data_IF_076037120889
#
_entry.id   IF_076037120889
#
_cell.length_a   1.000
_cell.length_b   1.000
_cell.length_c   1.000
_cell.angle_alpha   90.00
_cell.angle_beta   90.00
_cell.angle_gamma   90.00
#
_symmetry.space_group_name_H-M   'P 1'
#
loop_
_entity.id
_entity.type
_entity.pdbx_description
1 polymer ?
#
# COMPACT_ATOMS: atom_id res chain seq x y z
N UNK A 1 -52.98 6.79 47.20
CA UNK A 1 -52.59 8.04 45.63
C UNK A 1 -50.59 7.46 46.54
N UNK A 2 -49.93 6.79 45.93
CA UNK A 2 -48.10 7.21 45.95
C UNK A 2 -48.15 7.95 45.16
N UNK A 3 -47.10 8.95 45.33
CA UNK A 3 -46.75 9.84 44.73
C UNK A 3 -45.31 8.86 44.44
N UNK A 4 -44.55 7.87 43.12
CA UNK A 4 -43.63 7.99 42.46
C UNK A 4 -42.59 8.94 42.50
N UNK A 5 -41.30 9.04 43.49
CA UNK A 5 -40.45 9.98 43.26
C UNK A 5 -39.51 9.10 42.81
N UNK A 6 -39.31 9.82 41.08
CA UNK A 6 -37.66 9.24 40.33
C UNK A 6 -37.00 9.74 40.72
N UNK A 7 -35.97 8.88 41.47
CA UNK A 7 -34.68 9.17 41.83
C UNK A 7 -33.83 9.14 40.46
N UNK A 8 -33.46 10.45 40.16
CA UNK A 8 -32.44 10.80 39.75
C UNK A 8 -30.97 9.88 39.57
N UNK A 9 -31.11 8.67 39.12
CA UNK A 9 -29.32 7.87 39.26
C UNK A 9 -28.76 8.32 39.44
N UNK A 10 -27.88 8.48 40.74
CA UNK A 10 -26.20 9.51 40.25
C UNK A 10 -25.69 8.76 38.79
N UNK A 11 -25.01 9.47 37.78
CA UNK A 11 -23.97 9.19 36.99
C UNK A 11 -22.78 8.00 37.35
N UNK A 12 -22.85 7.03 37.26
CA UNK A 12 -22.03 5.81 37.35
C UNK A 12 -20.40 7.14 36.70
N UNK A 13 -19.63 6.36 37.92
CA UNK A 13 -18.24 7.50 37.11
C UNK A 13 -17.99 6.89 35.64
N UNK A 14 -18.43 5.40 35.43
CA UNK A 14 -18.05 5.33 33.83
C UNK A 14 -18.77 6.24 32.54
N UNK A 15 -20.02 6.83 33.24
CA UNK A 15 -20.84 7.67 32.44
C UNK A 15 -20.48 9.06 32.44
N UNK A 16 -19.60 9.37 33.15
CA UNK A 16 -18.88 10.90 33.29
C UNK A 16 -17.55 10.47 32.66
N UNK A 17 -16.65 9.65 32.43
CA UNK A 17 -15.13 9.03 31.71
C UNK A 17 -16.30 9.39 30.18
N UNK A 18 -17.42 9.01 29.78
CA UNK A 18 -17.53 8.63 28.32
C UNK A 18 -17.94 9.77 28.01
N UNK A 19 -18.75 10.96 28.66
CA UNK A 19 -19.17 11.84 28.65
C UNK A 19 -18.12 13.14 28.47
N UNK A 20 -17.20 13.18 29.51
CA UNK A 20 -15.94 13.76 28.65
C UNK A 20 -15.11 13.55 27.61
N UNK A 21 -14.77 12.23 27.21
CA UNK A 21 -14.25 11.70 26.01
C UNK A 21 -15.37 12.80 24.39
N UNK A 22 -16.91 12.12 24.80
CA UNK A 22 -17.62 12.30 23.59
C UNK A 22 -17.58 13.64 23.59
N UNK A 23 -17.99 14.84 24.54
CA UNK A 23 -18.01 16.31 24.61
C UNK A 23 -16.71 16.80 23.99
N UNK A 24 -15.89 16.16 24.04
CA UNK A 24 -14.31 16.67 24.00
C UNK A 24 -14.38 16.04 22.23
N UNK A 25 -14.29 14.96 21.73
CA UNK A 25 -14.45 14.61 20.55
C UNK A 25 -15.30 15.27 19.50
N UNK A 26 -16.71 15.99 19.98
CA UNK A 26 -17.45 16.92 19.73
C UNK A 26 -16.79 18.16 19.30
N UNK A 27 -16.32 18.86 20.44
CA UNK A 27 -15.28 19.96 20.29
C UNK A 27 -14.74 20.40 18.97
N UNK A 28 -13.66 18.73 19.14
CA UNK A 28 -12.42 18.78 18.25
C UNK A 28 -12.78 18.41 16.93
N UNK A 29 -14.26 18.39 16.62
CA UNK A 29 -14.78 17.40 15.03
C UNK A 29 -13.76 16.58 15.61
N UNK A 30 -13.77 15.39 15.60
CA UNK A 30 -13.03 14.19 15.75
C UNK A 30 -13.55 13.55 14.28
N UNK A 31 -12.76 12.46 13.64
CA UNK A 31 -12.95 11.53 13.10
C UNK A 31 -13.67 10.40 13.92
N UNK A 32 -15.59 9.95 13.34
CA UNK A 32 -15.69 9.27 14.15
C UNK A 32 -16.64 8.35 12.75
N UNK A 33 -17.17 7.33 12.82
CA UNK A 33 -17.49 6.21 12.69
C UNK A 33 -18.52 5.36 13.55
N UNK A 34 -19.78 5.19 13.07
CA UNK A 34 -20.99 4.36 13.27
C UNK A 34 -21.13 2.91 12.98
N UNK A 35 -20.85 1.73 13.41
CA UNK A 35 -20.68 0.61 13.25
C UNK A 35 -22.01 0.05 13.41
N UNK A 36 -22.42 -0.22 12.36
CA UNK A 36 -23.79 -1.32 12.05
C UNK A 36 -24.22 -2.29 12.87
N UNK A 37 -25.54 -3.11 13.05
CA UNK A 37 -25.31 -4.70 13.47
C UNK A 37 -24.32 -5.56 12.65
N UNK A 38 -24.31 -5.36 11.27
CA UNK A 38 -23.61 -5.72 9.80
C UNK A 38 -22.12 -5.63 10.05
N UNK A 39 -21.16 -5.07 10.75
CA UNK A 39 -20.05 -4.44 10.61
C UNK A 39 -19.38 -3.37 9.63
N UNK A 40 -20.38 -2.53 8.94
CA UNK A 40 -20.60 -1.24 8.28
C UNK A 40 -19.66 0.13 8.99
N UNK A 41 -19.37 0.41 8.69
CA UNK A 41 -18.45 1.77 9.28
C UNK A 41 -18.52 2.86 8.02
N UNK A 42 -19.72 3.76 9.11
CA UNK A 42 -20.51 4.73 8.53
C UNK A 42 -19.82 6.11 8.82
N UNK A 43 -19.29 6.76 8.04
CA UNK A 43 -19.23 8.02 8.13
C UNK A 43 -20.12 8.80 9.37
N UNK A 44 -19.69 9.20 10.11
CA UNK A 44 -20.70 10.05 11.01
C UNK A 44 -19.85 11.18 12.04
N UNK A 45 -21.05 12.08 12.51
CA UNK A 45 -20.65 13.66 12.97
C UNK A 45 -21.20 13.37 14.79
N UNK A 46 -20.29 13.99 15.60
CA UNK A 46 -21.19 14.19 16.91
C UNK A 46 -22.53 15.60 17.19
N UNK A 47 -23.24 15.49 16.79
CA UNK A 47 -24.21 16.81 16.75
C UNK A 47 -24.68 17.22 18.28
N UNK A 48 -24.86 16.31 18.85
CA UNK A 48 -25.43 16.55 19.95
C UNK A 48 -24.64 15.46 21.16
N UNK A 49 -23.92 15.71 22.71
CA UNK A 49 -23.87 14.89 23.37
C UNK A 49 -24.83 15.09 24.79
N UNK A 50 -25.69 14.13 25.12
CA UNK A 50 -26.17 14.68 26.54
C UNK A 50 -25.92 13.52 27.28
N UNK A 51 -26.23 13.51 29.43
CA UNK A 51 -25.95 12.44 29.37
C UNK A 51 -27.15 11.10 29.77
N UNK A 52 -28.88 11.53 28.29
CA UNK A 52 -29.28 10.27 27.94
C UNK A 52 -28.47 9.72 26.66
N UNK A 53 -28.76 10.31 26.08
CA UNK A 53 -28.67 10.08 24.64
C UNK A 53 -27.19 11.01 24.33
N UNK A 54 -26.99 10.51 22.52
CA UNK A 54 -25.98 10.87 21.59
C UNK A 54 -26.86 10.95 20.42
N UNK A 55 -26.44 12.15 19.77
CA UNK A 55 -26.96 12.62 18.52
C UNK A 55 -25.87 12.34 17.60
N UNK A 56 -25.96 11.51 16.55
CA UNK A 56 -25.26 11.38 15.63
C UNK A 56 -25.74 12.30 13.93
N UNK A 57 -24.72 13.08 13.29
CA UNK A 57 -24.97 13.19 11.48
C UNK A 57 -24.55 12.00 10.89
N UNK A 58 -25.04 11.33 10.25
CA UNK A 58 -24.42 9.90 9.41
C UNK A 58 -24.73 10.29 8.41
N UNK A 59 -23.38 10.08 6.99
CA UNK A 59 -23.49 10.35 6.10
C UNK A 59 -23.20 8.85 4.89
N UNK A 60 -24.52 8.73 5.38
CA UNK A 60 -24.82 7.08 4.47
C UNK A 60 -26.06 6.68 4.83
N UNK A 61 -26.40 5.66 4.38
CA UNK A 61 -27.37 4.42 5.17
C UNK A 61 -26.93 3.65 6.11
N UNK A 62 -27.63 3.45 7.28
CA UNK A 62 -27.33 3.03 8.51
C UNK A 62 -28.59 1.41 8.46
N UNK A 63 -27.76 0.45 8.56
CA UNK A 63 -28.59 -0.98 8.21
C UNK A 63 -28.87 -1.21 9.89
N UNK A 64 -29.96 -0.81 10.49
CA UNK A 64 -29.76 -0.77 12.02
C UNK A 64 -31.65 -0.78 12.30
N UNK A 65 -31.89 -1.78 13.22
CA UNK A 65 -33.44 -1.17 14.07
C UNK A 65 -33.37 -0.72 15.43
N UNK A 66 -34.50 0.40 16.24
CA UNK A 66 -34.50 0.54 16.82
C UNK A 66 -34.28 -0.60 18.07
N UNK A 67 -33.78 -0.03 19.08
CA UNK A 67 -33.28 -1.05 20.15
C UNK A 67 -31.74 -1.97 19.84
N UNK A 68 -31.44 -2.07 18.28
CA UNK A 68 -30.34 -2.60 18.61
C UNK A 68 -28.47 -1.93 18.66
N UNK A 69 -27.86 -2.86 18.62
CA UNK A 69 -26.44 -1.76 19.21
C UNK A 69 -25.78 -1.61 18.12
N UNK A 70 -25.29 -0.48 18.34
CA UNK A 70 -24.59 0.46 17.31
C UNK A 70 -23.17 0.79 18.19
N UNK A 71 -22.51 0.31 17.57
CA UNK A 71 -20.63 0.74 18.04
C UNK A 71 -20.38 2.66 17.30
N UNK A 72 -19.66 3.08 17.97
CA UNK A 72 -19.47 4.02 17.67
C UNK A 72 -17.44 4.10 18.02
N UNK A 73 -16.36 4.03 16.64
CA UNK A 73 -15.31 4.20 16.41
C UNK A 73 -15.12 5.54 15.99
N UNK A 74 -13.74 5.89 17.43
CA UNK A 74 -13.72 7.74 16.93
C UNK A 74 -12.08 7.57 17.36
N UNK A 75 -11.40 8.64 17.15
CA UNK A 75 -10.55 9.28 16.74
C UNK A 75 -9.82 10.41 17.89
N UNK A 76 -9.27 10.40 19.59
CA UNK A 76 -9.42 11.32 19.70
C UNK A 76 -7.63 11.04 20.81
N UNK A 77 -6.70 12.22 20.81
CA UNK A 77 -5.51 12.45 21.34
C UNK A 77 -4.89 11.46 21.03
N UNK A 78 -5.03 11.00 19.84
CA UNK A 78 -3.85 9.50 19.59
C UNK A 78 -4.68 8.48 19.53
N UNK A 79 -5.43 7.75 20.38
CA UNK A 79 -6.11 7.39 21.12
C UNK A 79 -7.68 6.55 19.74
N UNK A 80 -7.30 5.38 19.17
CA UNK A 80 -8.67 4.60 18.63
C UNK A 80 -9.64 4.33 19.92
N UNK A 81 -10.66 4.94 19.87
CA UNK A 81 -11.72 4.72 21.38
C UNK A 81 -12.74 4.04 20.60
N UNK A 82 -13.43 2.93 21.38
CA UNK A 82 -14.53 2.24 20.92
C UNK A 82 -15.51 2.37 22.31
N UNK A 83 -17.11 2.96 21.53
CA UNK A 83 -17.96 3.34 22.65
C UNK A 83 -19.37 2.37 21.85
N UNK A 84 -20.14 1.43 22.96
CA UNK A 84 -21.19 0.85 21.96
C UNK A 84 -22.45 0.81 22.79
N UNK A 85 -23.48 1.49 22.20
CA UNK A 85 -24.87 1.98 22.69
C UNK A 85 -25.89 1.55 21.94
N UNK A 86 -27.59 1.80 22.56
CA UNK A 86 -28.62 1.25 21.97
C UNK A 86 -29.13 2.22 20.83
N UNK A 87 -29.58 1.55 19.25
CA UNK A 87 -30.23 2.54 18.94
C UNK A 87 -31.27 2.77 19.65
N UNK A 88 -31.98 4.08 19.21
CA UNK A 88 -33.03 4.70 19.94
C UNK A 88 -34.09 5.60 18.86
N UNK A 89 -33.57 6.11 17.64
CA UNK A 89 -34.24 6.62 16.80
C UNK A 89 -32.89 6.55 15.39
N UNK A 90 -33.85 6.51 14.21
CA UNK A 90 -33.42 6.39 13.11
C UNK A 90 -34.30 7.51 12.15
N UNK A 91 -33.59 8.30 11.91
CA UNK A 91 -34.12 9.21 10.49
C UNK A 91 -33.29 9.02 10.05
N UNK A 92 -33.56 9.90 8.59
CA UNK A 92 -32.86 10.52 7.29
C UNK A 92 -32.00 11.06 7.83
N UNK A 93 -30.68 10.43 8.02
CA UNK A 93 -29.08 11.35 7.59
C UNK A 93 -28.91 11.45 9.78
N UNK A 94 -29.64 11.02 10.22
CA UNK A 94 -29.52 11.46 11.81
C UNK A 94 -29.85 9.79 12.71
N UNK A 95 -28.51 9.65 13.67
CA UNK A 95 -28.98 8.74 13.99
C UNK A 95 -28.83 9.31 16.00
N UNK A 96 -29.94 8.53 16.41
CA UNK A 96 -29.92 8.91 17.91
C UNK A 96 -29.58 7.53 19.00
N UNK A 97 -28.44 7.45 19.63
CA UNK A 97 -28.84 6.47 20.45
C UNK A 97 -28.45 6.76 21.96
N UNK A 98 -28.64 5.58 23.04
CA UNK A 98 -28.30 5.76 24.50
C UNK A 98 -27.18 6.29 24.62
N UNK A 99 -26.83 7.43 25.84
CA UNK A 99 -25.27 7.28 26.40
C UNK A 99 -24.28 5.56 26.40
N UNK A 100 -23.75 5.70 25.45
CA UNK A 100 -22.68 4.40 25.85
C UNK A 100 -22.41 4.19 27.39
N UNK A 101 -22.49 2.94 27.84
CA UNK A 101 -22.26 2.68 29.42
C UNK A 101 -20.83 3.01 29.75
N UNK A 102 -19.57 2.43 28.66
CA UNK A 102 -18.46 2.53 28.88
C UNK A 102 -17.78 2.96 27.35
N UNK A 103 -16.12 3.69 27.43
CA UNK A 103 -15.83 3.24 26.12
C UNK A 103 -14.65 2.52 26.63
N UNK A 104 -13.92 1.63 25.44
CA UNK A 104 -12.82 0.82 25.36
C UNK A 104 -11.66 1.41 24.59
N UNK A 105 -10.61 0.55 24.74
CA UNK A 105 -9.71 1.32 23.96
C UNK A 105 -9.64 0.28 22.37
N UNK A 106 -9.69 0.49 21.57
CA UNK A 106 -9.89 -0.16 20.18
C UNK A 106 -8.24 -0.29 19.58
N UNK A 107 -7.63 0.29 19.93
CA UNK A 107 -6.25 -0.06 19.70
C UNK A 107 -5.91 -1.31 19.15
N UNK A 108 -5.54 -1.76 17.89
CA UNK A 108 -5.48 -2.65 17.60
C UNK A 108 -3.82 -3.27 17.80
N UNK A 109 -3.26 -2.02 17.50
CA UNK A 109 -1.67 -2.29 17.33
C UNK A 109 -0.56 -2.32 18.72
N UNK A 110 -0.14 -3.19 17.99
CA UNK A 110 0.94 -3.85 19.12
C UNK A 110 2.31 -2.95 18.94
N UNK A 111 2.44 -2.06 18.25
CA UNK A 111 3.20 -1.39 18.67
C UNK A 111 3.62 0.19 17.66
N UNK A 112 3.78 1.35 18.85
CA UNK A 112 3.71 2.07 18.44
C UNK A 112 3.94 2.88 16.78
N UNK A 113 3.49 4.44 16.35
CA UNK A 113 3.77 4.66 15.10
C UNK A 113 3.74 6.29 15.42
N UNK A 114 4.96 6.75 14.78
CA UNK A 114 5.19 8.08 14.45
C UNK A 114 4.39 8.33 13.54
N UNK A 115 3.63 10.06 13.40
CA UNK A 115 3.44 10.45 12.09
C UNK A 115 4.51 11.21 12.00
N UNK A 116 4.31 11.20 10.38
CA UNK A 116 5.34 12.51 9.50
C UNK A 116 4.98 13.25 9.21
N UNK A 117 5.51 14.40 9.35
CA UNK A 117 4.27 15.62 8.92
C UNK A 117 5.16 16.35 7.46
N UNK A 118 4.36 16.76 6.39
CA UNK A 118 4.70 16.75 5.04
C UNK A 118 5.78 17.28 4.83
N UNK A 119 6.01 18.69 5.61
CA UNK A 119 7.29 19.43 6.67
C UNK A 119 8.38 18.90 6.27
N UNK A 120 8.39 17.62 7.15
CA UNK A 120 9.67 16.61 6.91
C UNK A 120 10.68 16.32 6.07
N UNK A 121 9.26 15.90 4.34
CA UNK A 121 10.40 15.57 3.99
C UNK A 121 10.01 14.17 3.44
N UNK A 122 9.69 13.24 4.09
CA UNK A 122 9.92 11.61 4.58
C UNK A 122 9.30 10.99 3.18
N UNK A 123 10.01 10.64 2.07
CA UNK A 123 9.11 9.90 1.68
C UNK A 123 9.57 8.01 1.22
N UNK A 124 8.93 7.04 0.62
CA UNK A 124 9.30 6.00 0.26
C UNK A 124 8.89 5.83 -1.44
N UNK A 125 9.97 4.91 -1.32
CA UNK A 125 9.74 3.97 -3.20
C UNK A 125 9.78 2.83 -2.80
N UNK A 126 8.95 2.24 -3.32
CA UNK A 126 8.26 0.80 -3.06
C UNK A 126 8.22 0.39 -4.46
N UNK A 127 9.14 -1.10 -4.53
CA UNK A 127 8.49 -1.71 -6.03
C UNK A 127 8.24 -2.85 -5.77
N UNK A 128 7.44 -3.65 -6.50
CA UNK A 128 7.21 -5.05 -6.22
C UNK A 128 8.04 -5.92 -6.91
N UNK A 129 8.54 -5.60 -8.10
CA UNK A 129 9.74 -6.14 -8.67
C UNK A 129 10.51 -5.50 -9.13
N UNK A 130 12.28 -6.27 -9.46
CA UNK A 130 13.23 -5.41 -10.00
C UNK A 130 13.12 -4.66 -11.56
N UNK A 131 12.66 -5.72 -12.33
CA UNK A 131 12.57 -5.55 -14.07
C UNK A 131 10.58 -5.03 -14.13
N UNK A 132 9.99 -5.73 -13.77
CA UNK A 132 8.75 -5.61 -14.54
C UNK A 132 8.08 -5.48 -12.63
N UNK A 133 6.62 -5.17 -12.91
CA UNK A 133 5.89 -4.66 -11.86
C UNK A 133 5.14 -3.50 -11.93
N UNK A 134 5.18 -3.06 -10.32
CA UNK A 134 4.14 -1.57 -9.79
C UNK A 134 5.28 -1.09 -9.25
N UNK A 135 6.13 0.06 -9.55
CA UNK A 135 7.17 1.11 -9.31
C UNK A 135 5.87 1.62 -8.31
N UNK A 136 5.59 2.36 -6.56
CA UNK A 136 5.17 3.34 -6.43
C UNK A 136 5.77 4.19 -5.14
N UNK A 137 6.31 5.79 -5.43
CA UNK A 137 6.13 6.41 -4.73
C UNK A 137 5.40 7.77 -4.39
N UNK A 138 6.24 8.41 -3.01
CA UNK A 138 5.36 9.28 -2.31
C UNK A 138 5.59 9.26 -0.60
N UNK A 139 4.86 10.25 -0.11
CA UNK A 139 5.53 11.13 1.02
C UNK A 139 4.83 9.79 1.73
N UNK A 140 5.64 9.63 3.49
CA UNK A 140 5.64 8.70 4.07
C UNK A 140 4.36 9.65 5.43
N UNK A 141 3.00 9.22 5.54
CA UNK A 141 2.17 9.88 6.69
C UNK A 141 2.37 9.26 7.57
N UNK A 142 2.89 8.07 7.76
CA UNK A 142 3.28 7.10 9.47
C UNK A 142 4.01 6.00 9.96
N UNK A 143 5.35 5.93 10.35
CA UNK A 143 5.78 4.84 10.32
C UNK A 143 6.06 4.50 11.56
N UNK A 144 6.39 2.69 11.81
CA UNK A 144 6.54 2.20 13.11
C UNK A 144 7.80 1.21 12.40
N UNK A 145 8.54 0.41 13.45
CA UNK A 145 9.82 -0.49 13.29
C UNK A 145 8.63 -1.88 12.60
N UNK A 146 7.28 -1.64 12.39
CA UNK A 146 6.71 -3.04 11.78
C UNK A 146 6.43 -2.82 10.54
N UNK A 147 5.81 -1.61 9.62
CA UNK A 147 5.70 -1.30 8.89
C UNK A 147 5.34 0.25 8.78
N UNK A 148 4.81 1.00 7.21
CA UNK A 148 4.39 2.14 7.31
C UNK A 148 3.29 2.31 6.05
N UNK A 149 2.90 3.75 6.06
CA UNK A 149 1.57 3.95 5.44
C UNK A 149 2.05 5.07 3.90
N UNK A 150 2.55 5.07 3.39
CA UNK A 150 2.80 5.48 1.72
C UNK A 150 1.46 6.76 1.06
N UNK A 151 1.65 7.44 1.36
CA UNK A 151 0.53 8.23 0.31
C UNK A 151 1.42 8.59 -1.06
N UNK A 152 0.79 7.66 -1.59
CA UNK A 152 1.32 7.56 -2.57
C UNK A 152 0.99 9.24 -3.88
N UNK A 153 1.99 9.38 -4.19
CA UNK A 153 1.84 10.82 -5.26
C UNK A 153 2.51 10.41 -6.48
N UNK A 154 3.01 9.06 -6.62
CA UNK A 154 3.18 8.54 -8.10
C UNK A 154 3.33 6.61 -8.29
N UNK A 155 2.43 6.51 -9.16
CA UNK A 155 2.39 4.82 -9.75
C UNK A 155 3.02 5.15 -11.06
N UNK A 156 4.20 4.08 -11.40
CA UNK A 156 4.81 3.44 -12.49
C UNK A 156 4.81 2.11 -12.47
N UNK A 157 4.71 1.76 -14.04
CA UNK A 157 4.91 0.23 -14.21
C UNK A 157 6.39 0.62 -14.44
N UNK A 158 7.37 -0.71 -13.91
CA UNK A 158 8.52 -0.90 -13.62
C UNK A 158 9.66 -0.82 -15.14
N UNK A 159 8.55 -1.97 -15.56
CA UNK A 159 9.60 -2.30 -16.97
C UNK A 159 9.56 -1.36 -17.99
N UNK A 160 7.99 -0.30 -18.17
CA UNK A 160 8.41 0.77 -19.30
C UNK A 160 8.16 1.84 -18.19
N UNK A 161 8.61 2.16 -17.57
CA UNK A 161 8.51 3.47 -16.57
C UNK A 161 7.39 4.10 -16.62
N UNK A 162 6.73 4.01 -17.52
CA UNK A 162 5.28 4.53 -17.89
C UNK A 162 4.14 4.88 -16.07
N UNK A 163 3.69 6.16 -16.12
CA UNK A 163 2.91 6.20 -15.52
C UNK A 163 1.84 5.68 -15.71
N UNK A 164 1.13 5.22 -14.01
CA UNK A 164 0.05 4.31 -14.04
C UNK A 164 -1.22 4.92 -13.56
N UNK A 165 -2.07 4.58 -13.59
CA UNK A 165 -3.54 5.20 -12.69
C UNK A 165 -3.63 4.86 -11.63
N UNK A 166 -3.65 5.96 -10.22
CA UNK A 166 -3.63 5.51 -9.07
C UNK A 166 -5.58 5.38 -8.60
N UNK A 167 -5.82 3.97 -9.20
CA UNK A 167 -7.01 3.52 -8.49
C UNK A 167 -7.13 2.46 -7.35
N UNK A 168 -8.12 1.89 -7.07
CA UNK A 168 -7.96 1.37 -5.79
C UNK A 168 -7.71 -0.48 -6.61
N UNK A 169 -8.03 -0.13 -7.84
CA UNK A 169 -7.43 -1.44 -8.14
C UNK A 169 -6.08 -1.44 -8.73
N UNK A 170 -4.73 -0.53 -8.53
CA UNK A 170 -3.54 -0.53 -8.60
C UNK A 170 -2.75 -1.67 -8.20
N UNK A 171 -3.06 -1.94 -6.59
CA UNK A 171 -2.41 -2.70 -6.23
C UNK A 171 -3.51 -3.93 -5.29
N UNK A 172 -3.31 -5.02 -5.01
CA UNK A 172 -3.96 -5.76 -4.25
C UNK A 172 -3.43 -6.49 -2.65
N UNK A 173 -4.02 -6.56 -1.86
CA UNK A 173 -3.67 -6.77 -0.28
C UNK A 173 -2.96 -8.06 -0.77
N UNK A 174 -1.74 -7.78 -0.29
CA UNK A 174 -0.89 -9.44 0.21
C UNK A 174 0.50 -9.20 -0.60
N UNK A 175 0.19 -8.00 -1.92
CA UNK A 175 1.22 -7.81 -2.63
C UNK A 175 2.58 -7.51 -2.24
N UNK A 176 3.27 -8.39 -3.05
CA UNK A 176 4.76 -8.18 -1.91
C UNK A 176 5.89 -7.42 -3.12
N UNK A 177 6.37 -6.12 -2.34
CA UNK A 177 7.90 -5.42 -2.34
C UNK A 177 9.00 -5.94 -2.27
N UNK A 178 9.66 -6.12 -3.33
CA UNK A 178 10.90 -6.50 -2.96
C UNK A 178 11.66 -5.67 -2.49
N UNK A 179 11.30 -4.02 -2.99
CA UNK A 179 12.08 -3.14 -2.39
C UNK A 179 11.74 -2.03 -2.03
N UNK A 180 11.63 -1.39 -0.70
CA UNK A 180 11.14 -0.44 -0.17
C UNK A 180 12.66 0.63 0.34
N UNK A 181 12.58 1.54 -0.09
CA UNK A 181 13.53 2.27 -0.05
C UNK A 181 12.69 3.64 0.74
N UNK A 182 12.98 4.01 2.09
CA UNK A 182 12.88 4.77 3.19
C UNK A 182 14.16 5.97 3.29
N UNK A 183 13.70 7.44 2.50
CA UNK A 183 14.66 8.08 2.22
C UNK A 183 13.85 10.02 2.94
N UNK A 184 15.34 10.00 3.88
CA UNK A 184 14.78 11.61 4.04
C UNK A 184 13.82 11.37 6.06
N UNK A 185 14.01 10.25 6.25
CA UNK A 185 13.87 10.20 7.47
C UNK A 185 13.95 11.00 8.32
N UNK A 186 13.85 11.37 9.33
CA UNK A 186 14.83 12.18 10.37
C UNK A 186 15.31 11.85 11.53
N UNK A 187 16.70 11.91 11.35
CA UNK A 187 17.64 11.13 12.03
C UNK A 187 17.83 9.79 12.06
N UNK A 188 17.32 9.20 11.24
CA UNK A 188 17.68 7.63 10.39
C UNK A 188 18.01 7.99 9.10
N UNK A 189 19.12 6.85 8.66
CA UNK A 189 19.77 6.31 7.19
C UNK A 189 18.89 6.39 6.54
N UNK A 190 19.45 6.23 4.97
CA UNK A 190 18.72 5.44 4.03
C UNK A 190 18.29 3.87 4.15
N UNK A 191 17.45 3.28 4.15
CA UNK A 191 17.00 2.05 4.68
C UNK A 191 16.35 1.36 3.95
N UNK A 192 16.72 0.36 3.54
CA UNK A 192 16.30 -0.75 2.09
C UNK A 192 15.80 -1.87 3.17
N UNK A 193 14.42 -2.18 2.62
CA UNK A 193 13.80 -3.27 3.17
C UNK A 193 12.99 -4.10 2.43
N UNK A 194 12.34 -5.23 2.37
CA UNK A 194 11.13 -5.47 1.96
C UNK A 194 10.03 -5.19 2.75
N UNK A 195 8.98 -5.88 2.15
CA UNK A 195 7.52 -5.91 2.57
C UNK A 195 5.97 -6.23 1.55
N UNK A 196 5.21 -6.21 2.51
CA UNK A 196 3.71 -6.70 2.21
C UNK A 196 2.60 -5.63 2.29
N UNK A 197 2.25 -5.35 1.11
CA UNK A 197 0.92 -4.99 0.85
C UNK A 197 -0.08 -4.99 2.60
N UNK A 198 -0.55 -4.05 3.42
CA UNK A 198 -1.31 -4.77 4.30
C UNK A 198 -3.22 -4.09 3.98
N UNK A 199 -2.68 -3.10 3.23
CA UNK A 199 -4.25 -2.50 2.91
C UNK A 199 -3.91 -1.59 2.01
N UNK A 200 -4.74 -1.25 1.19
CA UNK A 200 -5.10 -0.16 -0.21
C UNK A 200 -6.63 0.93 0.41
N UNK A 201 -6.13 2.13 0.66
CA UNK A 201 -7.17 2.70 0.60
C UNK A 201 -7.41 4.01 0.00
N UNK A 202 -8.69 4.07 -0.72
CA UNK A 202 -8.73 5.18 -2.16
C UNK A 202 -9.18 6.34 -1.49
N UNK A 203 -8.30 7.68 -0.68
CA UNK A 203 -9.22 8.83 -0.10
C UNK A 203 -8.98 9.77 -1.31
N UNK A 204 -10.43 10.31 -2.08
CA UNK A 204 -10.66 11.30 -2.68
C UNK A 204 -9.70 10.99 -4.01
N UNK A 205 -9.40 11.99 -4.78
CA UNK A 205 -8.12 11.63 -5.71
C UNK A 205 -6.75 11.00 -5.03
N UNK A 206 -6.53 10.62 -3.98
CA UNK A 206 -5.01 9.82 -3.56
C UNK A 206 -5.06 8.38 -3.33
N UNK A 207 -4.59 7.69 -3.34
CA UNK A 207 -3.99 6.42 -3.07
C UNK A 207 -3.05 6.07 -1.59
N UNK A 208 -3.66 5.57 -0.76
CA UNK A 208 -2.83 5.31 0.24
C UNK A 208 -2.77 4.01 0.64
N UNK A 209 -1.16 3.60 0.68
CA UNK A 209 -0.79 2.04 0.59
C UNK A 209 0.14 1.44 2.26
N UNK A 210 -1.13 1.21 3.16
CA UNK A 210 -0.17 0.96 4.38
C UNK A 210 0.65 -0.95 3.93
N UNK A 211 1.68 -0.39 4.39
CA UNK A 211 3.13 -1.83 4.13
C UNK A 211 3.24 -2.32 5.34
N UNK A 212 3.46 -3.58 5.74
CA UNK A 212 3.82 -4.37 6.53
C UNK A 212 4.98 -4.69 6.21
N UNK A 213 6.72 -4.85 6.87
CA UNK A 213 7.94 -4.95 6.57
C UNK A 213 7.87 -6.10 7.04
N UNK A 214 9.37 -6.67 6.06
CA UNK A 214 9.23 -8.14 6.38
C UNK A 214 10.04 -8.23 7.59
N UNK A 215 9.65 -9.88 8.31
CA UNK A 215 10.40 -10.16 9.53
C UNK A 215 12.09 -10.37 9.48
N UNK A 216 12.57 -10.24 10.61
CA UNK A 216 13.89 -10.27 10.28
C UNK A 216 14.84 -9.23 9.88
N UNK A 217 14.55 -8.30 9.75
CA UNK A 217 15.21 -6.94 9.22
C UNK A 217 15.19 -5.79 10.44
N UNK A 218 14.92 -6.58 11.67
CA UNK A 218 15.06 -5.46 13.36
C UNK A 218 16.35 -4.65 13.28
N UNK A 219 17.53 -4.97 13.39
CA UNK A 219 18.76 -4.30 13.13
C UNK A 219 18.60 -3.36 11.89
N UNK A 220 18.55 -3.49 11.01
CA UNK A 220 18.02 -2.61 9.86
C UNK A 220 16.89 -1.53 10.08
N UNK A 221 16.22 -1.28 10.75
CA UNK A 221 15.13 -0.99 11.50
C UNK A 221 15.29 -0.41 12.61
N UNK A 222 16.20 -0.49 13.53
CA UNK A 222 16.50 -0.03 14.85
C UNK A 222 16.55 1.80 14.75
N UNK A 223 17.32 2.50 13.91
CA UNK A 223 17.15 4.04 14.02
C UNK A 223 15.61 4.68 13.75
N UNK A 224 15.04 3.62 13.34
CA UNK A 224 13.05 3.75 12.86
C UNK A 224 12.59 3.36 14.60
N UNK A 225 12.90 2.36 15.19
CA UNK A 225 12.53 2.00 16.44
C UNK A 225 12.87 3.75 17.32
N UNK A 226 13.92 3.62 17.28
CA UNK A 226 14.56 4.72 17.94
C UNK A 226 13.96 6.03 17.60
N UNK A 227 13.79 6.09 16.58
CA UNK A 227 12.75 7.51 15.95
C UNK A 227 11.01 7.58 16.56
N UNK A 228 10.85 6.16 16.13
CA UNK A 228 9.47 6.23 16.70
C UNK A 228 9.06 6.36 18.30
N UNK A 229 10.38 5.72 19.14
CA UNK A 229 9.92 5.84 20.70
C UNK A 229 10.34 7.52 21.07
N UNK A 230 10.99 7.96 20.60
CA UNK A 230 11.42 9.15 20.61
C UNK A 230 10.00 10.58 20.29
N UNK A 231 9.63 9.65 19.71
CA UNK A 231 7.70 10.54 19.15
C UNK A 231 6.96 10.18 19.74
N UNK A 232 6.77 9.32 19.47
CA UNK A 232 5.48 8.45 20.19
C UNK A 232 5.67 7.76 21.55
N UNK A 233 4.65 8.12 22.56
CA UNK A 233 4.77 7.49 23.88
C UNK A 233 4.37 6.07 23.13
N UNK A 234 4.33 5.64 24.73
CA UNK A 234 4.05 3.94 24.68
C UNK A 234 2.10 3.70 24.37
N UNK A 235 1.81 2.82 23.85
CA UNK A 235 0.70 2.86 23.56
C UNK A 235 0.04 2.24 24.93
N UNK A 236 -1.25 3.00 25.60
CA UNK A 236 -2.00 2.89 27.05
C UNK A 236 -2.37 1.42 26.39
N UNK A 237 -2.43 1.19 27.27
CA UNK A 237 -3.45 -0.46 28.02
C UNK A 237 -5.04 -0.41 28.36
N UNK A 238 -4.87 0.75 28.60
CA UNK A 238 -6.24 1.67 29.29
C UNK A 238 -6.47 2.38 28.65
N UNK A 239 -8.06 2.86 29.12
CA UNK A 239 -8.41 4.10 28.23
C UNK A 239 -7.93 5.43 29.78
N UNK A 240 -7.15 6.20 29.31
CA UNK A 240 -6.83 6.96 30.29
C UNK A 240 -8.09 8.00 31.11
N UNK A 241 -7.92 7.63 32.47
CA UNK A 241 -8.95 8.95 33.61
C UNK A 241 -8.72 10.37 32.56
N UNK A 242 -10.22 10.51 32.28
CA UNK A 242 -10.44 12.42 32.13
C UNK A 242 -11.52 12.52 32.51
N UNK A 243 -11.43 14.00 33.40
CA UNK A 243 -12.49 14.61 33.84
C UNK A 243 -13.46 14.84 33.18
N UNK A 244 -14.96 15.21 33.18
CA UNK A 244 -15.56 16.24 32.61
C UNK A 244 -15.50 17.44 33.12
N UNK A 245 -15.19 18.59 32.27
CA UNK A 245 -15.23 19.48 32.39
C UNK A 245 -17.02 20.10 32.91
N UNK A 246 -16.98 20.69 33.65
CA UNK A 246 -18.16 21.65 34.12
C UNK A 246 -17.72 22.49 33.02
N UNK A 247 -19.42 23.03 32.89
CA UNK A 247 -19.99 24.07 32.30
C UNK A 247 -19.47 24.89 33.70
N UNK A 248 -19.50 26.44 32.73
CA UNK A 248 -18.78 27.27 33.78
C UNK A 248 -20.41 27.80 34.38
N UNK A 249 -20.16 27.34 35.89
CA UNK A 249 -20.89 28.21 36.58
C UNK A 249 -21.79 29.25 36.61
N UNK A 250 -23.14 29.33 36.18
CA UNK A 250 -23.95 30.98 35.95
C UNK A 250 -23.58 31.52 37.30
N UNK A 251 -22.68 32.13 37.08
CA UNK A 251 -22.49 33.76 37.92
C UNK A 251 -24.40 34.48 37.59
N UNK A 252 -25.08 34.80 38.99
CA UNK A 252 -26.13 35.22 38.71
C UNK A 252 -26.17 36.56 37.43
N UNK A 253 -27.12 36.36 36.69
CA UNK A 253 -26.97 37.55 35.97
C UNK A 253 -27.05 39.18 36.90
N UNK A 254 -26.22 39.88 36.56
CA UNK A 254 -26.78 41.35 37.20
C UNK A 254 -27.09 42.27 35.64
N UNK A 255 -28.30 42.84 35.97
CA UNK A 255 -29.55 43.28 35.47
C UNK A 255 -29.61 43.89 33.94
N UNK A 256 -30.13 43.91 32.89
CA UNK A 256 -30.32 44.52 31.44
C UNK A 256 -29.87 45.94 31.84
N UNK A 257 -28.76 45.89 30.81
CA UNK A 257 -28.98 46.68 29.75
C UNK A 257 -29.63 47.20 28.52
N UNK A 258 -30.81 47.76 28.28
CA UNK A 258 -31.58 47.71 27.65
C UNK A 258 -30.79 48.75 26.11
N UNK A 259 -30.65 48.29 25.17
CA UNK A 259 -30.18 48.80 23.48
C UNK A 259 -30.27 48.41 22.43
N UNK A 260 -31.71 48.83 21.66
CA UNK A 260 -31.66 49.10 20.77
C UNK A 260 -31.85 47.90 19.53
N UNK A 261 -33.67 48.23 19.68
CA UNK A 261 -34.23 47.75 18.31
C UNK A 261 -33.40 47.22 17.20
N UNK A 262 -34.04 46.28 16.77
CA UNK A 262 -33.83 45.21 15.46
C UNK A 262 -34.33 46.02 14.32
N UNK A 263 -32.93 46.01 13.37
CA UNK A 263 -33.41 46.71 11.95
C UNK A 263 -33.26 45.25 11.05
N UNK A 264 -34.41 46.08 10.14
CA UNK A 264 -35.22 44.67 9.23
C UNK A 264 -34.50 44.24 8.49
N UNK A 265 -34.33 42.98 7.84
CA UNK A 265 -33.81 42.22 6.85
C UNK A 265 -33.72 42.42 5.30
N UNK A 266 -32.82 42.42 4.67
CA UNK A 266 -32.63 42.75 3.25
C UNK A 266 -33.80 41.85 2.20
N UNK A 267 -34.55 42.22 1.41
CA UNK A 267 -35.05 41.63 0.72
C UNK A 267 -34.37 40.59 0.02
N UNK A 268 -35.56 39.19 -0.26
CA UNK A 268 -34.89 38.21 -1.07
C UNK A 268 -35.16 38.98 -2.64
N UNK A 269 -34.12 38.66 -3.70
CA UNK A 269 -34.40 38.68 -4.81
C UNK A 269 -34.88 37.35 -5.67
N UNK A 270 -35.49 37.22 -6.53
CA UNK A 270 -36.28 35.70 -6.82
C UNK A 270 -34.84 35.36 -7.85
N UNK A 271 -34.95 34.01 -7.48
CA UNK A 271 -34.20 32.98 -8.42
C UNK A 271 -34.69 32.91 -9.71
N UNK A 272 -33.61 32.97 -10.66
CA UNK A 272 -34.25 32.26 -12.20
C UNK A 272 -34.29 30.86 -12.44
N UNK A 273 -35.25 30.99 -13.30
CA UNK A 273 -35.99 29.50 -13.45
C UNK A 273 -34.73 28.65 -14.12
N UNK A 274 -35.21 27.20 -13.42
CA UNK A 274 -34.50 25.96 -14.06
C UNK A 274 -34.81 26.23 -15.47
N UNK A 275 -33.74 25.74 -16.35
CA UNK A 275 -33.15 25.08 -17.68
C UNK A 275 -34.02 23.98 -17.60
N UNK A 276 -35.07 23.30 -18.81
CA UNK A 276 -35.33 21.91 -18.73
C UNK A 276 -34.31 20.76 -19.00
N UNK A 277 -34.46 19.73 -18.84
CA UNK A 277 -33.17 18.76 -18.90
C UNK A 277 -33.15 18.63 -20.17
N UNK A 278 -32.03 18.01 -20.90
CA UNK A 278 -32.24 17.52 -22.70
C UNK A 278 -32.53 15.48 -22.22
N UNK A 279 -33.20 15.93 -23.30
CA UNK A 279 -34.04 14.31 -23.74
C UNK A 279 -32.88 13.49 -23.75
N UNK A 280 -33.30 11.92 -23.23
CA UNK A 280 -32.08 10.78 -23.73
C UNK A 280 -32.65 10.59 -25.04
N UNK A 281 -31.24 9.91 -25.55
CA UNK A 281 -31.30 9.87 -26.96
C UNK A 281 -31.75 8.42 -26.86
N UNK A 282 -32.37 7.54 -27.62
CA UNK A 282 -33.00 6.39 -28.29
C UNK A 282 -32.21 5.04 -27.93
N UNK A 283 -32.62 4.21 -27.15
CA UNK A 283 -31.87 2.82 -26.44
C UNK A 283 -32.28 2.07 -28.21
N UNK A 284 -30.45 1.71 -28.55
CA UNK A 284 -30.09 1.13 -29.55
C UNK A 284 -31.18 -0.93 -29.26
N UNK A 285 -31.58 -1.11 -30.61
CA UNK A 285 -31.72 -2.48 -30.11
C UNK A 285 -30.43 -3.39 -30.25
N UNK A 286 -30.57 -4.21 -29.17
CA UNK A 286 -29.27 -5.61 -29.47
C UNK A 286 -30.17 -6.31 -30.45
N UNK A 287 -29.29 -6.66 -31.63
CA UNK A 287 -29.54 -7.59 -32.48
C UNK A 287 -28.67 -8.76 -31.94
N UNK A 288 -29.70 -9.90 -32.23
CA UNK A 288 -29.63 -11.37 -31.85
C UNK A 288 -28.17 -12.11 -32.52
N UNK A 289 -27.02 -12.57 -31.68
CA UNK A 289 -26.47 -14.20 -32.53
C UNK A 289 -24.84 -13.62 -32.81
N UNK A 290 -24.42 -15.05 -32.59
CA UNK A 290 -23.85 -16.03 -32.66
C UNK A 290 -23.98 -17.22 -31.52
N UNK A 291 -24.20 -18.32 -31.02
CA UNK A 291 -23.97 -19.34 -30.39
C UNK A 291 -22.46 -19.59 -30.93
N UNK A 292 -21.25 -19.52 -29.20
CA UNK A 292 -20.47 -20.18 -29.38
C UNK A 292 -20.76 -21.76 -28.94
N UNK A 293 -20.27 -22.93 -29.88
CA UNK A 293 -20.60 -24.40 -29.37
C UNK A 293 -19.96 -24.86 -27.81
N UNK A 294 -20.37 -25.31 -27.88
CA UNK A 294 -19.90 -26.42 -26.46
C UNK A 294 -18.55 -26.49 -26.15
N UNK A 295 -17.93 -26.41 -24.97
CA UNK A 295 -16.34 -27.43 -24.57
C UNK A 295 -16.80 -28.81 -24.85
N UNK A 296 -16.34 -28.90 -25.95
CA UNK A 296 -16.37 -30.67 -26.59
C UNK A 296 -14.84 -30.99 -25.69
N UNK A 297 -14.99 -31.92 -24.86
CA UNK A 297 -14.42 -32.34 -23.82
C UNK A 297 -13.46 -33.18 -24.60
N UNK A 298 -12.28 -32.32 -24.91
CA UNK A 298 -11.09 -32.87 -25.62
C UNK A 298 -9.98 -34.24 -24.22
N UNK A 299 -9.99 -35.29 -24.69
CA UNK A 299 -9.57 -36.06 -24.42
C UNK A 299 -7.96 -35.84 -24.18
N UNK A 300 -7.13 -36.36 -23.34
CA UNK A 300 -5.55 -36.01 -23.09
C UNK A 300 -4.94 -36.43 -24.07
N UNK A 301 -4.21 -35.16 -24.99
CA UNK A 301 -3.54 -35.45 -25.46
C UNK A 301 -1.95 -35.62 -25.31
N UNK A 302 -0.80 -36.31 -25.76
CA UNK A 302 0.47 -37.06 -25.19
C UNK A 302 1.54 -35.86 -25.21
N UNK A 303 1.36 -34.92 -24.83
CA UNK A 303 2.07 -33.32 -25.30
C UNK A 303 3.53 -33.57 -24.80
N UNK A 304 3.57 -33.99 -23.37
CA UNK A 304 4.11 -34.00 -22.08
C UNK A 304 6.14 -34.61 -22.90
N UNK A 305 5.91 -35.66 -23.44
CA UNK A 305 7.42 -36.61 -24.09
C UNK A 305 7.52 -35.68 -25.46
N UNK A 306 7.38 -34.90 -25.97
CA UNK A 306 7.59 -34.18 -27.26
C UNK A 306 7.76 -32.61 -26.71
N UNK A 307 7.14 -32.16 -26.05
CA UNK A 307 8.13 -30.90 -25.56
C UNK A 307 9.69 -30.63 -25.09
N UNK A 308 10.20 -32.00 -24.18
CA UNK A 308 11.64 -32.24 -24.05
C UNK A 308 12.52 -32.22 -25.05
N UNK A 309 11.82 -32.89 -26.37
CA UNK A 309 12.87 -33.53 -27.15
C UNK A 309 12.72 -31.87 -28.62
N UNK A 310 11.56 -31.06 -28.21
CA UNK A 310 11.80 -30.07 -29.05
C UNK A 310 12.49 -28.79 -28.87
N UNK A 311 12.53 -28.79 -27.63
CA UNK A 311 13.04 -27.61 -26.13
C UNK A 311 15.15 -27.95 -26.42
N UNK A 312 15.26 -29.44 -26.18
CA UNK A 312 16.57 -29.76 -26.61
C UNK A 312 17.39 -29.28 -27.90
N UNK A 313 16.80 -29.66 -29.15
CA UNK A 313 16.94 -29.09 -30.34
C UNK A 313 17.17 -27.54 -30.54
N UNK A 314 15.82 -26.57 -29.79
CA UNK A 314 16.38 -25.26 -30.06
C UNK A 314 17.15 -24.66 -29.11
N UNK A 315 17.27 -25.39 -27.91
CA UNK A 315 18.78 -25.61 -27.12
C UNK A 315 19.83 -25.75 -28.02
N UNK A 316 20.36 -27.05 -28.49
CA UNK A 316 21.44 -27.16 -29.64
C UNK A 316 21.50 -26.12 -30.84
N UNK A 317 20.40 -24.84 -31.25
CA UNK A 317 20.28 -24.09 -32.24
C UNK A 317 20.56 -22.73 -31.86
N UNK A 318 20.80 -22.40 -30.42
CA UNK A 318 20.77 -21.00 -30.14
C UNK A 318 22.40 -20.71 -30.52
N UNK A 319 22.25 -19.52 -31.15
CA UNK A 319 24.10 -18.66 -31.50
C UNK A 319 25.27 -18.62 -30.56
N UNK A 320 24.67 -18.77 -29.48
CA UNK A 320 25.22 -19.08 -28.24
C UNK A 320 25.05 -18.16 -26.92
N UNK A 321 25.62 -19.18 -25.73
CA UNK A 321 25.77 -18.09 -24.51
C UNK A 321 26.74 -17.51 -24.04
N UNK A 322 27.31 -16.28 -24.33
CA UNK A 322 28.77 -16.05 -23.35
C UNK A 322 28.77 -15.86 -21.86
N UNK A 323 29.88 -16.09 -21.37
CA UNK A 323 29.89 -16.08 -19.82
C UNK A 323 30.84 -15.08 -19.71
N UNK A 324 30.89 -13.68 -19.36
CA UNK A 324 31.89 -12.83 -19.03
C UNK A 324 31.83 -12.97 -17.57
N UNK A 325 33.01 -13.87 -17.25
CA UNK A 325 33.52 -14.58 -15.67
C UNK A 325 34.91 -14.64 -15.66
N UNK A 326 35.38 -14.43 -14.74
CA UNK A 326 36.92 -14.93 -13.62
C UNK A 326 36.47 -16.35 -14.08
N UNK A 327 38.18 -16.54 -14.14
CA UNK A 327 38.66 -18.11 -14.19
C UNK A 327 38.38 -18.50 -12.84
N UNK A 328 37.22 -19.64 -12.77
CA UNK A 328 37.50 -19.99 -11.20
C UNK A 328 36.26 -21.35 -11.41
N UNK A 329 35.85 -21.56 -10.30
CA UNK A 329 34.99 -23.21 -10.07
C UNK A 329 33.65 -22.63 -10.17
N UNK A 330 33.11 -21.52 -10.07
CA UNK A 330 31.58 -21.01 -10.63
C UNK A 330 31.38 -20.80 -11.80
N UNK A 331 32.60 -20.21 -12.33
CA UNK A 331 32.80 -20.53 -14.44
C UNK A 331 32.59 -22.04 -14.68
N UNK A 332 33.39 -22.85 -14.33
CA UNK A 332 33.12 -24.31 -14.57
C UNK A 332 32.13 -24.65 -14.42
N UNK A 333 31.40 -24.73 -12.98
CA UNK A 333 29.85 -24.84 -13.11
C UNK A 333 28.96 -24.85 -13.02
N UNK A 334 28.84 -23.07 -14.02
CA UNK A 334 27.61 -22.55 -14.79
C UNK A 334 28.02 -23.22 -16.28
N UNK A 335 29.36 -23.64 -16.53
CA UNK A 335 29.59 -23.91 -17.95
C UNK A 335 29.27 -25.45 -17.99
N UNK A 336 29.31 -26.45 -16.90
CA UNK A 336 29.00 -27.94 -17.47
C UNK A 336 27.51 -27.98 -17.44
N UNK A 337 26.86 -26.83 -16.05
CA UNK A 337 25.61 -26.82 -15.90
C UNK A 337 24.67 -26.67 -17.48
N UNK A 338 25.37 -25.82 -18.32
CA UNK A 338 24.56 -25.22 -19.17
C UNK A 338 24.49 -26.34 -20.44
N UNK A 339 25.97 -26.86 -20.14
CA UNK A 339 26.23 -27.50 -21.62
C UNK A 339 25.61 -29.32 -21.00
N UNK A 340 25.36 -29.27 -19.73
CA UNK A 340 24.78 -30.85 -19.52
C UNK A 340 23.31 -30.67 -19.79
N UNK A 341 22.80 -29.12 -20.21
CA UNK A 341 21.13 -29.13 -20.42
C UNK A 341 21.16 -29.08 -21.99
N UNK A 342 22.07 -28.99 -22.31
CA UNK A 342 21.99 -29.17 -23.59
C UNK A 342 22.28 -28.10 -24.91
N UNK A 343 22.61 -26.94 -24.25
CA UNK A 343 23.03 -25.43 -24.70
C UNK A 343 24.39 -26.12 -25.98
N UNK A 344 24.19 -26.20 -27.02
CA UNK A 344 25.28 -26.62 -28.39
C UNK A 344 26.58 -25.49 -28.14
N UNK A 345 26.44 -24.11 -27.59
CA UNK A 345 27.71 -23.44 -27.54
C UNK A 345 27.22 -21.99 -26.88
N UNK A 346 28.05 -22.83 -25.42
CA UNK A 346 28.69 -21.63 -24.38
C UNK A 346 30.34 -21.68 -24.65
N UNK A 347 30.22 -20.12 -24.34
CA UNK A 347 31.40 -19.40 -24.62
C UNK A 347 31.71 -18.60 -23.38
N UNK A 348 33.01 -18.93 -22.84
CA UNK A 348 33.62 -18.12 -21.97
C UNK A 348 34.73 -16.84 -22.06
N UNK A 349 34.57 -16.39 -21.55
CA UNK A 349 35.73 -15.35 -21.33
C UNK A 349 36.08 -14.49 -20.48
N UNK A 350 37.31 -14.24 -19.93
CA UNK A 350 37.81 -13.72 -18.35
C UNK A 350 38.50 -12.45 -18.71
N UNK A 351 39.14 -12.23 -20.08
CA UNK A 351 39.58 -10.74 -20.20
C UNK A 351 38.58 -10.18 -21.30
N UNK A 352 38.74 -8.73 -21.19
CA UNK A 352 37.63 -7.99 -22.49
C UNK A 352 37.90 -8.20 -23.54
N UNK A 353 39.31 -8.39 -24.11
CA UNK A 353 39.71 -8.87 -25.23
C UNK A 353 38.89 -9.98 -25.97
N UNK A 354 38.73 -11.51 -25.37
CA UNK A 354 37.87 -12.66 -25.11
C UNK A 354 36.58 -12.01 -25.67
N UNK A 355 36.47 -11.24 -24.99
CA UNK A 355 34.84 -11.05 -24.74
C UNK A 355 33.94 -10.10 -26.18
N UNK A 356 35.03 -9.11 -26.39
CA UNK A 356 34.56 -8.58 -27.40
C UNK A 356 34.77 -9.53 -29.17
N UNK A 357 35.71 -10.38 -28.81
CA UNK A 357 35.95 -11.22 -30.00
C UNK A 357 34.43 -11.89 -30.48
N UNK A 358 34.07 -12.67 -28.89
CA UNK A 358 32.90 -13.48 -29.45
C UNK A 358 31.60 -13.05 -29.18
N UNK A 359 31.67 -11.35 -29.41
CA UNK A 359 30.17 -10.68 -29.34
C UNK A 359 29.61 -11.11 -30.27
N UNK A 360 30.04 -11.11 -31.80
CA UNK A 360 29.28 -11.21 -32.79
C UNK A 360 28.34 -12.04 -33.08
N UNK A 361 28.58 -13.65 -32.09
CA UNK A 361 27.95 -14.57 -32.38
C UNK A 361 26.93 -14.92 -30.81
N UNK A 362 26.65 -14.27 -30.67
CA UNK A 362 26.28 -14.60 -29.26
C UNK A 362 24.54 -13.89 -28.99
N UNK A 363 23.82 -14.52 -28.44
CA UNK A 363 22.31 -15.08 -27.91
C UNK A 363 22.16 -13.92 -26.56
N UNK A 364 23.04 -14.00 -25.69
CA UNK A 364 22.97 -13.82 -24.52
C UNK A 364 24.45 -13.57 -24.14
N UNK A 365 24.30 -12.72 -23.17
CA UNK A 365 25.52 -12.25 -22.08
C UNK A 365 25.53 -12.24 -20.82
N UNK A 366 25.97 -13.01 -20.20
CA UNK A 366 25.96 -13.31 -19.05
C UNK A 366 26.98 -12.75 -18.05
N UNK A 367 26.65 -11.83 -17.30
CA UNK A 367 28.23 -11.22 -16.68
C UNK A 367 27.71 -11.59 -15.20
N UNK A 368 29.13 -12.21 -14.40
CA UNK A 368 29.29 -12.73 -13.12
C UNK A 368 30.69 -12.45 -12.63
N UNK A 369 30.60 -11.38 -11.76
CA UNK A 369 31.96 -11.10 -11.44
C UNK A 369 32.70 -9.77 -12.72
N UNK A 370 32.37 -10.10 -13.49
CA UNK A 370 32.98 -9.30 -15.19
C UNK A 370 33.63 -9.82 -15.43
N UNK A 371 34.86 -9.31 -16.39
CA UNK A 371 36.06 -9.47 -16.55
C UNK A 371 37.51 -8.88 -16.02
N UNK A 372 38.60 -9.34 -16.06
CA UNK A 372 39.67 -8.59 -15.44
C UNK A 372 39.92 -7.37 -15.29
N UNK A 373 39.17 -6.35 -16.34
CA UNK A 373 39.17 -5.00 -16.85
C UNK A 373 37.93 -4.22 -16.06
N UNK A 374 37.17 -4.92 -16.46
CA UNK A 374 35.84 -4.36 -16.13
C UNK A 374 34.69 -5.37 -15.26
N UNK A 375 33.60 -4.80 -14.75
CA UNK A 375 32.87 -5.26 -13.58
C UNK A 375 31.83 -4.61 -13.89
N UNK A 376 30.67 -5.49 -13.43
CA UNK A 376 29.08 -4.76 -13.30
C UNK A 376 28.62 -4.01 -14.27
N UNK A 377 27.99 -2.75 -14.19
CA UNK A 377 27.02 -1.91 -15.02
C UNK A 377 28.49 -1.53 -16.06
N UNK A 378 29.60 -1.00 -15.63
CA UNK A 378 30.15 -0.76 -16.36
C UNK A 378 30.94 -1.78 -17.72
N UNK A 379 31.07 -2.56 -17.38
CA UNK A 379 30.72 -4.05 -18.39
C UNK A 379 29.26 -3.81 -19.24
N UNK A 380 28.35 -4.03 -18.27
CA UNK A 380 27.27 -3.72 -18.88
C UNK A 380 26.88 -2.54 -20.18
N UNK A 381 27.23 -1.80 -19.79
CA UNK A 381 27.57 -0.65 -20.36
C UNK A 381 28.23 -0.50 -21.74
N UNK A 382 29.15 -1.00 -21.96
CA UNK A 382 30.62 -0.69 -22.69
C UNK A 382 29.40 -2.20 -23.91
N UNK A 383 29.22 -3.28 -23.73
CA UNK A 383 29.02 -4.40 -23.91
C UNK A 383 27.18 -3.49 -24.58
N UNK A 384 27.04 -2.91 -24.39
CA UNK A 384 25.42 -1.90 -24.51
C UNK A 384 25.84 -0.89 -26.00
N UNK A 385 27.16 -0.42 -25.56
CA UNK A 385 27.64 0.88 -26.52
C UNK A 385 28.12 -0.35 -27.56
N UNK A 386 28.94 -1.35 -27.58
CA UNK A 386 29.05 -2.64 -28.74
C UNK A 386 28.33 -2.63 -29.75
N UNK A 387 26.87 -3.41 -28.31
CA UNK A 387 25.95 -4.40 -29.67
C UNK A 387 25.23 -3.26 -30.36
N UNK A 388 25.25 -2.44 -30.59
CA UNK A 388 25.02 -1.37 -31.45
C UNK A 388 23.00 -1.21 -31.82
N UNK A 389 22.60 -1.25 -30.33
CA UNK A 389 21.11 -1.32 -30.64
C UNK A 389 20.32 -2.91 -31.07
N UNK A 390 21.68 -4.19 -31.52
CA UNK A 390 21.04 -5.45 -31.47
C UNK A 390 20.39 -5.68 -30.09
N UNK A 391 18.94 -6.65 -29.76
CA UNK A 391 18.52 -7.06 -28.93
C UNK A 391 19.30 -8.27 -27.93
N UNK A 392 20.04 -8.58 -27.36
CA UNK A 392 21.40 -9.69 -27.25
C UNK A 392 20.79 -9.24 -25.63
N UNK A 393 20.23 -9.96 -25.20
CA UNK A 393 20.26 -9.77 -23.41
C UNK A 393 21.65 -9.60 -22.57
N UNK A 394 21.22 -9.05 -22.01
CA UNK A 394 23.00 -8.85 -20.51
C UNK A 394 21.63 -9.35 -19.41
N UNK A 395 22.80 -9.97 -18.78
CA UNK A 395 22.16 -10.51 -17.44
C UNK A 395 23.07 -10.51 -16.46
N UNK A 396 23.18 -10.19 -15.18
CA UNK A 396 24.19 -9.15 -14.22
C UNK A 396 23.95 -10.22 -13.18
N UNK A 397 24.75 -10.69 -12.68
CA UNK A 397 25.16 -11.32 -11.18
C UNK A 397 25.73 -10.54 -10.37
N UNK A 398 25.14 -9.86 -9.04
CA UNK A 398 25.90 -8.77 -8.30
C UNK A 398 25.57 -8.99 -6.49
N UNK A 399 26.79 -9.29 -6.23
CA UNK A 399 26.89 -9.59 -4.81
C UNK A 399 25.90 -8.81 -3.78
N UNK A 400 25.24 -8.14 -4.12
CA UNK A 400 24.24 -6.77 -3.43
C UNK A 400 23.50 -6.43 -5.02
N UNK A 401 21.84 -6.58 -4.03
CA UNK A 401 21.30 -5.10 -4.97
C UNK A 401 20.68 -3.94 -4.09
N UNK A 402 21.35 -2.42 -5.12
CA UNK A 402 20.63 -1.38 -4.40
C UNK A 402 19.71 -0.43 -5.45
N UNK A 403 18.80 0.48 -4.97
CA UNK A 403 18.34 1.06 -5.87
C UNK A 403 18.70 1.85 -7.59
N UNK A 404 20.27 2.02 -7.09
CA UNK A 404 20.75 3.13 -8.01
C UNK A 404 21.60 2.03 -9.00
N UNK A 405 21.73 0.77 -8.25
CA UNK A 405 22.00 -0.48 -9.09
C UNK A 405 21.20 -0.37 -9.99
N UNK A 406 19.59 -0.92 -10.20
CA UNK A 406 18.81 -1.52 -10.55
C UNK A 406 18.65 -0.41 -11.91
N UNK A 407 18.32 1.13 -11.09
CA UNK A 407 18.35 1.96 -12.42
C UNK A 407 19.05 2.39 -12.98
N UNK A 408 20.46 2.24 -12.81
CA UNK A 408 21.63 1.76 -13.73
C UNK A 408 21.76 0.48 -14.21
N UNK A 409 21.56 -0.25 -13.98
CA UNK A 409 21.54 -1.79 -14.82
C UNK A 409 20.00 -1.30 -16.01
N UNK A 410 19.04 -0.71 -15.70
CA UNK A 410 17.94 -0.44 -16.84
C UNK A 410 18.16 0.99 -17.60
N UNK A 411 19.16 1.75 -17.03
CA UNK A 411 19.50 3.13 -18.13
C UNK A 411 20.29 1.86 -18.89
N UNK A 412 21.30 1.34 -18.81
CA UNK A 412 22.38 0.37 -19.56
C UNK A 412 21.33 -0.20 -20.28
N UNK A 413 20.39 -1.37 -20.05
CA UNK A 413 19.65 -1.72 -21.10
C UNK A 413 20.33 -3.10 -20.65
N UNK A 414 20.35 -3.62 -19.14
CA UNK A 414 20.58 -4.94 -18.81
C UNK A 414 18.83 -5.46 -18.86
N UNK A 415 19.36 -6.72 -19.11
CA UNK A 415 17.67 -7.44 -19.74
C UNK A 415 16.99 -8.46 -17.58
N UNK A 416 18.15 -8.19 -17.28
CA UNK A 416 17.95 -8.87 -15.77
C UNK A 416 19.13 -8.51 -14.77
N UNK A 417 18.70 -8.54 -13.78
CA UNK A 417 20.16 -8.83 -12.53
C UNK A 417 19.73 -9.83 -11.53
N UNK A 418 20.94 -10.55 -11.13
CA UNK A 418 20.53 -11.59 -10.33
C UNK A 418 21.14 -11.49 -9.19
N UNK A 419 20.80 -12.01 -8.04
CA UNK A 419 21.81 -11.30 -6.51
C UNK A 419 22.18 -12.94 -6.19
N UNK A 420 23.76 -12.65 -5.35
CA UNK A 420 24.78 -14.04 -5.26
C UNK A 420 23.67 -13.69 -3.55
N UNK A 421 24.00 -15.38 -3.35
CA UNK A 421 24.38 -16.60 -4.36
C UNK A 421 23.02 -16.71 -4.17
N UNK A 422 23.50 -17.57 -6.18
CA UNK A 422 22.15 -18.02 -7.00
C UNK A 422 22.47 -19.41 -7.15
N UNK A 423 21.27 -20.31 -7.29
CA UNK A 423 20.96 -21.77 -7.61
C UNK A 423 21.27 -21.99 -8.97
N UNK A 424 22.07 -23.11 -9.74
CA UNK A 424 21.95 -23.56 -10.86
C UNK A 424 20.77 -24.70 -10.61
N UNK A 425 19.87 -24.24 -10.80
CA UNK A 425 18.11 -25.18 -10.75
C UNK A 425 17.74 -24.98 -12.12
N UNK A 426 15.69 -25.22 -11.71
CA UNK A 426 14.98 -25.34 -12.97
C UNK A 426 14.54 -24.14 -13.14
N UNK A 427 14.78 -23.01 -12.18
CA UNK A 427 14.63 -21.26 -11.73
C UNK A 427 15.30 -20.53 -13.02
N UNK A 428 16.40 -21.32 -12.78
CA UNK A 428 17.51 -20.53 -13.32
C UNK A 428 17.56 -20.54 -15.07
N UNK A 429 17.67 -21.79 -15.11
CA UNK A 429 17.34 -22.36 -16.82
C UNK A 429 15.63 -21.49 -17.21
N UNK A 430 14.89 -21.24 -16.24
CA UNK A 430 13.49 -20.73 -16.97
C UNK A 430 13.49 -19.35 -17.32
N UNK A 431 14.88 -18.52 -16.14
CA UNK A 431 15.11 -17.49 -16.41
C UNK A 431 15.85 -17.17 -18.26
N UNK A 432 17.08 -18.13 -18.34
CA UNK A 432 17.86 -18.02 -19.31
C UNK A 432 16.97 -18.45 -20.92
N UNK A 433 16.00 -19.38 -20.55
CA UNK A 433 15.25 -20.06 -21.55
C UNK A 433 14.06 -18.95 -21.93
N UNK A 434 13.73 -18.04 -21.02
CA UNK A 434 12.63 -16.56 -21.32
C UNK A 434 13.74 -15.59 -22.18
N UNK A 435 14.66 -15.45 -21.65
CA UNK A 435 15.54 -14.51 -22.37
C UNK A 435 15.77 -14.90 -24.05
N UNK A 436 16.28 -15.63 -23.80
CA UNK A 436 16.40 -16.62 -25.25
C UNK A 436 14.97 -17.06 -26.27
N UNK A 437 13.69 -16.39 -25.40
CA UNK A 437 12.62 -16.66 -26.63
C UNK A 437 12.47 -18.17 -26.76
N UNK A 438 12.80 -18.85 -25.78
CA UNK A 438 12.55 -20.79 -26.09
C UNK A 438 11.53 -20.88 -25.23
N UNK A 439 11.23 -20.57 -23.84
CA UNK A 439 9.98 -20.58 -22.94
C UNK A 439 8.98 -20.61 -23.69
#
# INVERSE_FOLDING_TARGET
>A
MAMFGLKKSKPSEGSELVLAYLEDAQRVRATIFAVDPKGREIPASLVVVTEERVTLGVQGRVMAEKGEPIELLFYLDGLRLKATGRLQELKTGTLVMELPTAITLAERRKKPRARLNQREGATAIALTGLFDGIGLTGAIDNISEGGMCLKVGRAMNVKTQGPMHMGPNLLSKGEVFMVIKLNKLPKCPLIEVGGVAAHVVSEGNGLSVGITFESGKESILAPVKTMVTGRSGSLPTSVPPKARRQPPKAEPAEPAIELAAARPAPKKEPDPAPAPPPAPPPAAAPEPKPTAPAPEAASPQPEAVNRGSALYRMKKRTRGVLLAMPEGPDREALEGFLAADGYGKVRVAATLTELLDELDEVQLVFVDDGVAELQGLALASLLQQRLDGQETPVVLAEASVDAELVLGAQQVGVAQVLVKPYALDAEFLQMIEGHLGIA
#
